data_IF_944241398274
#
_entry.id   IF_944241398274
#
_cell.length_a   1.000
_cell.length_b   1.000
_cell.length_c   1.000
_cell.angle_alpha   90.00
_cell.angle_beta   90.00
_cell.angle_gamma   90.00
#
_symmetry.space_group_name_H-M   'P 1'
#
loop_
_entity.id
_entity.type
_entity.pdbx_description
1 polymer ?
#
# COMPACT_ATOMS: atom_id res chain seq x y z
N UNK A 1 27.57 38.70 76.65
CA UNK A 1 28.83 38.28 75.61
C UNK A 1 29.17 36.67 76.21
N UNK A 2 28.93 35.72 75.05
CA UNK A 2 29.78 35.20 73.91
C UNK A 2 30.73 34.46 74.64
N UNK A 3 30.78 33.11 74.55
CA UNK A 3 31.24 32.12 73.78
C UNK A 3 31.14 30.48 74.17
N UNK A 4 30.27 29.99 73.20
CA UNK A 4 30.98 28.95 72.09
C UNK A 4 31.56 27.61 72.92
N UNK A 5 31.26 26.30 73.35
CA UNK A 5 31.74 25.58 72.14
C UNK A 5 30.98 24.37 72.80
N UNK A 6 30.80 23.53 71.53
CA UNK A 6 30.11 23.05 70.08
C UNK A 6 30.79 21.51 69.70
N UNK A 7 30.34 20.66 70.41
CA UNK A 7 31.13 18.83 70.38
C UNK A 7 29.83 18.42 70.46
N UNK A 8 29.61 17.33 69.43
CA UNK A 8 29.43 16.73 68.56
C UNK A 8 28.94 15.09 68.82
N UNK A 9 27.64 15.26 68.34
CA UNK A 9 27.07 14.14 67.42
C UNK A 9 25.72 14.44 67.09
N UNK A 10 25.82 13.13 65.80
CA UNK A 10 24.29 13.34 65.31
C UNK A 10 24.48 14.69 63.78
N UNK A 11 25.40 13.92 63.13
CA UNK A 11 25.21 14.59 61.93
C UNK A 11 24.41 13.24 61.30
N UNK A 12 23.41 13.65 61.15
CA UNK A 12 22.40 12.41 60.58
C UNK A 12 21.38 12.93 60.14
N UNK A 13 21.57 13.61 59.27
CA UNK A 13 20.28 14.32 58.43
C UNK A 13 20.39 15.79 57.56
N UNK A 14 21.62 15.02 56.73
CA UNK A 14 21.74 16.16 55.40
C UNK A 14 21.14 15.29 54.24
N UNK A 15 19.59 15.48 54.29
CA UNK A 15 18.84 15.22 53.78
C UNK A 15 19.04 16.41 52.29
N UNK A 16 20.29 16.92 51.64
CA UNK A 16 20.05 16.88 50.34
C UNK A 16 19.06 16.29 49.34
N UNK A 17 17.87 16.74 49.12
CA UNK A 17 17.21 16.71 47.86
C UNK A 17 18.14 16.92 47.21
N UNK A 18 19.07 16.23 46.58
CA UNK A 18 19.34 16.37 45.30
C UNK A 18 17.40 15.67 44.60
N UNK A 19 17.20 16.54 44.24
CA UNK A 19 16.05 16.09 42.90
C UNK A 19 17.25 15.85 42.10
N UNK A 20 17.37 14.46 42.11
CA UNK A 20 17.67 13.49 40.78
C UNK A 20 16.66 13.89 40.05
N UNK A 21 16.36 15.09 39.08
CA UNK A 21 15.63 15.40 37.59
C UNK A 21 16.08 14.08 37.09
N UNK A 22 15.30 12.84 36.66
CA UNK A 22 15.13 12.05 35.70
C UNK A 22 15.32 13.05 34.82
N UNK A 23 15.74 13.42 33.37
CA UNK A 23 16.27 13.96 32.73
C UNK A 23 15.29 12.67 32.03
N UNK A 24 14.17 12.75 31.51
CA UNK A 24 13.06 12.15 30.96
C UNK A 24 13.71 11.41 29.51
N UNK A 25 14.11 10.46 29.67
CA UNK A 25 14.87 10.06 28.63
C UNK A 25 13.58 9.28 27.94
N UNK A 26 13.01 10.19 26.90
CA UNK A 26 11.78 10.03 26.42
C UNK A 26 12.08 9.34 25.13
N UNK A 27 11.49 8.06 24.66
CA UNK A 27 11.42 7.39 23.57
C UNK A 27 10.38 6.75 23.05
N UNK A 28 9.82 7.29 21.61
CA UNK A 28 8.61 6.99 21.10
C UNK A 28 8.59 6.14 20.08
N UNK A 29 7.95 4.73 19.98
CA UNK A 29 7.72 4.46 18.61
C UNK A 29 6.36 5.05 17.64
N UNK A 30 6.73 5.29 16.62
CA UNK A 30 6.17 6.54 15.86
C UNK A 30 5.40 5.29 14.72
N UNK A 31 4.25 4.93 14.70
CA UNK A 31 3.69 4.08 13.55
C UNK A 31 2.87 5.25 12.46
N UNK A 32 3.58 5.19 11.25
CA UNK A 32 2.70 5.97 10.61
C UNK A 32 2.33 4.82 9.21
N UNK A 33 1.61 5.53 8.22
CA UNK A 33 0.65 4.50 7.17
C UNK A 33 0.15 5.44 6.43
N UNK A 34 -0.49 4.84 5.39
CA UNK A 34 -1.85 5.41 4.26
C UNK A 34 -3.11 5.31 5.00
N UNK A 35 -3.65 6.06 4.55
CA UNK A 35 -5.27 6.33 5.38
C UNK A 35 -6.22 6.03 3.93
N UNK A 36 -6.04 5.97 3.13
CA UNK A 36 -6.62 5.76 1.65
C UNK A 36 -5.91 4.31 0.98
N UNK A 37 -6.71 3.67 1.36
CA UNK A 37 -5.82 2.32 1.06
C UNK A 37 -6.74 1.73 -0.59
N UNK A 38 -6.87 2.69 -1.81
CA UNK A 38 -7.47 2.21 -2.48
C UNK A 38 -6.75 2.85 -3.80
N UNK A 39 -5.68 2.23 -4.48
CA UNK A 39 -5.11 1.48 -5.61
C UNK A 39 -4.31 0.11 -5.57
N UNK A 40 -5.09 -0.95 -5.88
CA UNK A 40 -4.40 -1.94 -6.06
C UNK A 40 -4.41 -2.77 -4.99
N UNK A 41 -5.20 -2.75 -3.73
CA UNK A 41 -5.77 -3.48 -2.26
C UNK A 41 -4.56 -3.50 -1.42
N UNK A 42 -3.03 -2.38 -1.58
CA UNK A 42 -2.41 -2.69 -0.98
C UNK A 42 -2.14 -1.79 0.32
N UNK A 43 -1.92 -1.54 1.70
CA UNK A 43 -1.38 -0.89 2.52
C UNK A 43 0.15 -0.42 3.01
N UNK A 44 0.66 0.53 3.18
CA UNK A 44 2.11 0.90 3.68
C UNK A 44 2.03 1.06 5.14
N UNK A 45 2.81 0.85 5.81
CA UNK A 45 3.10 1.12 7.51
C UNK A 45 4.58 1.16 7.37
N UNK A 46 4.80 2.09 8.15
CA UNK A 46 6.37 2.79 8.59
C UNK A 46 6.53 2.54 9.98
N UNK A 47 7.10 2.03 10.38
CA UNK A 47 8.01 1.40 11.88
C UNK A 47 9.22 2.65 12.03
N UNK A 48 8.66 3.61 12.75
CA UNK A 48 9.87 4.77 13.31
C UNK A 48 10.40 4.72 14.77
N UNK A 49 11.40 4.59 15.53
CA UNK A 49 11.93 4.72 16.65
C UNK A 49 11.75 6.38 17.06
N UNK A 50 12.27 6.99 17.58
CA UNK A 50 12.49 7.88 18.48
C UNK A 50 13.21 7.68 20.09
N UNK A 51 14.23 8.52 19.83
CA UNK A 51 14.91 7.86 21.38
C UNK A 51 16.03 9.46 21.58
N UNK A 52 16.36 9.83 22.97
CA UNK A 52 17.03 10.38 22.95
C UNK A 52 18.32 10.56 23.39
N UNK A 53 19.12 9.08 23.41
CA UNK A 53 20.34 9.00 23.12
C UNK A 53 20.59 7.23 23.29
N UNK A 54 21.64 6.81 22.40
CA UNK A 54 22.54 5.73 23.05
C UNK A 54 21.59 4.14 22.91
N UNK A 55 20.29 3.94 22.23
CA UNK A 55 20.17 2.89 22.61
C UNK A 55 20.69 2.13 21.51
N UNK A 56 21.18 0.39 22.23
CA UNK A 56 21.82 -0.19 21.48
C UNK A 56 21.28 -1.38 21.39
N UNK A 57 19.87 -1.90 22.26
CA UNK A 57 19.38 -3.04 21.73
C UNK A 57 17.88 -2.62 21.52
N UNK A 58 17.02 -3.08 20.53
CA UNK A 58 15.54 -2.62 20.39
C UNK A 58 15.13 -3.95 20.15
N UNK A 59 13.78 -4.35 21.35
CA UNK A 59 13.13 -5.62 20.85
C UNK A 59 11.50 -5.18 21.18
N UNK A 60 10.47 -5.24 20.38
CA UNK A 60 9.20 -5.10 20.07
C UNK A 60 8.10 -6.14 19.78
N UNK A 61 6.93 -5.88 19.46
CA UNK A 61 5.85 -6.22 19.36
C UNK A 61 4.97 -5.34 18.12
N UNK A 62 4.29 -5.73 17.08
CA UNK A 62 3.45 -4.88 16.24
C UNK A 62 2.03 -5.94 16.85
N UNK A 63 1.14 -4.95 16.82
CA UNK A 63 -0.30 -6.34 16.69
C UNK A 63 -1.43 -5.16 14.95
N UNK A 64 -1.40 -5.97 14.60
CA UNK A 64 -2.51 -5.95 13.47
C UNK A 64 -3.65 -6.63 13.61
N UNK A 65 -4.78 -6.25 12.74
CA UNK A 65 -6.08 -7.14 13.09
C UNK A 65 -5.90 -7.99 11.55
N UNK A 66 -5.44 -9.00 11.73
CA UNK A 66 -5.54 -10.51 10.94
C UNK A 66 -6.40 -10.84 9.97
N UNK A 67 -7.70 -10.71 10.38
CA UNK A 67 -8.99 -10.60 9.67
C UNK A 67 -9.37 -9.66 8.64
N UNK A 68 -8.59 -8.30 8.20
CA UNK A 68 -8.16 -7.52 7.54
C UNK A 68 -7.46 -7.31 7.05
N UNK A 69 -6.24 -7.76 7.29
CA UNK A 69 -4.64 -7.44 6.86
C UNK A 69 -4.18 -8.66 6.34
N UNK A 70 -3.37 -9.19 5.76
CA UNK A 70 -2.44 -9.76 5.62
C UNK A 70 -0.98 -9.12 5.38
N UNK A 71 0.04 -10.21 5.66
CA UNK A 71 1.32 -9.43 5.34
C UNK A 71 1.78 -9.50 3.72
N UNK A 72 2.29 -8.50 3.24
CA UNK A 72 2.49 -8.79 1.60
C UNK A 72 4.44 -8.75 1.64
N UNK A 73 4.36 -8.32 2.49
CA UNK A 73 6.48 -8.01 2.38
C UNK A 73 6.53 -7.07 3.82
N UNK A 74 8.08 -7.46 3.90
CA UNK A 74 8.90 -6.47 5.15
C UNK A 74 10.17 -6.34 4.65
N UNK A 75 10.43 -4.72 5.17
CA UNK A 75 11.96 -4.36 4.20
C UNK A 75 12.59 -3.58 5.42
N UNK A 76 13.43 -4.43 5.90
CA UNK A 76 14.58 -3.52 6.58
C UNK A 76 15.36 -2.01 6.47
N UNK A 77 15.03 -1.43 6.92
CA UNK A 77 15.90 0.05 6.39
C UNK A 77 17.07 0.01 6.35
N UNK A 78 17.54 0.44 5.30
CA UNK A 78 18.81 0.71 4.53
C UNK A 78 20.10 1.34 5.64
N UNK A 79 19.12 2.09 6.63
CA UNK A 79 19.76 2.76 7.78
C UNK A 79 20.00 2.12 8.97
N UNK A 80 20.26 1.44 8.79
CA UNK A 80 20.20 0.03 9.88
C UNK A 80 21.28 -0.99 9.54
N UNK A 81 22.06 -0.69 8.40
CA UNK A 81 23.47 -1.17 7.95
C UNK A 81 24.90 -1.82 9.71
N UNK A 82 24.48 -1.13 10.82
CA UNK A 82 25.11 -1.06 11.74
C UNK A 82 24.68 -2.05 12.70
N UNK A 83 23.33 -2.22 11.91
CA UNK A 83 22.52 -3.50 12.97
C UNK A 83 22.41 -4.94 12.78
N UNK A 84 22.76 -5.65 13.89
CA UNK A 84 21.71 -6.92 13.41
C UNK A 84 20.08 -6.79 13.86
N UNK A 85 19.10 -6.14 12.62
CA UNK A 85 18.16 -6.21 13.27
C UNK A 85 17.63 -7.16 12.05
N UNK A 86 16.55 -7.75 12.91
CA UNK A 86 15.09 -8.50 12.34
C UNK A 86 13.79 -8.42 12.65
N UNK A 87 13.25 -9.02 11.86
CA UNK A 87 11.76 -8.71 11.74
C UNK A 87 11.45 -10.50 11.41
N UNK A 88 10.31 -10.54 12.39
CA UNK A 88 9.42 -12.23 12.20
C UNK A 88 8.27 -11.97 11.92
N UNK A 89 7.55 -12.04 11.13
CA UNK A 89 6.44 -12.04 10.78
C UNK A 89 5.61 -13.88 10.67
N UNK A 90 6.10 -14.76 11.04
CA UNK A 90 5.66 -16.11 11.24
C UNK A 90 4.16 -15.91 12.02
N UNK A 91 4.13 -15.02 13.08
CA UNK A 91 2.88 -15.35 13.55
C UNK A 91 1.83 -14.44 13.21
N UNK A 92 0.73 -14.74 12.30
CA UNK A 92 -0.21 -13.43 12.02
C UNK A 92 -1.02 -12.97 12.93
N UNK A 93 -1.22 -11.76 12.83
CA UNK A 93 -1.87 -10.86 13.54
C UNK A 93 -0.72 -10.08 14.27
N UNK A 94 0.67 -10.52 14.49
CA UNK A 94 1.75 -10.13 15.01
C UNK A 94 2.92 -9.90 15.06
N UNK A 95 3.77 -9.19 14.22
CA UNK A 95 4.95 -8.77 14.38
C UNK A 95 5.95 -8.57 15.35
N UNK A 96 6.89 -9.12 15.51
CA UNK A 96 8.14 -9.23 16.31
C UNK A 96 9.51 -8.82 16.02
N UNK A 97 10.05 -7.70 15.91
CA UNK A 97 11.00 -7.30 15.78
C UNK A 97 12.37 -7.23 17.38
N UNK A 98 13.68 -7.39 16.66
CA UNK A 98 14.57 -6.95 17.88
C UNK A 98 15.99 -6.82 16.84
N UNK A 99 16.67 -5.94 17.06
CA UNK A 99 17.51 -5.17 16.68
C UNK A 99 18.96 -5.08 17.83
N UNK A 100 20.13 -5.17 17.26
CA UNK A 100 21.32 -4.99 18.33
C UNK A 100 22.48 -3.95 17.58
N UNK A 101 22.67 -2.87 18.08
CA UNK A 101 23.35 -1.92 17.04
C UNK A 101 25.22 -2.78 17.53
N UNK A 102 26.18 -3.30 16.29
CA UNK A 102 27.06 -3.75 15.90
C UNK A 102 28.48 -2.86 16.71
N UNK A 103 28.49 -1.36 16.72
CA UNK A 103 29.03 -0.52 16.86
C UNK A 103 28.21 0.57 17.50
N UNK A 104 29.09 1.74 17.72
CA UNK A 104 29.23 3.64 18.03
C UNK A 104 27.88 4.46 16.73
N UNK A 105 26.63 3.30 16.73
CA UNK A 105 25.21 3.95 15.76
C UNK A 105 24.13 3.82 16.70
N UNK A 106 24.23 4.18 17.86
CA UNK A 106 22.84 4.08 18.89
C UNK A 106 21.44 4.85 17.67
N UNK A 107 21.04 4.81 18.14
CA UNK A 107 19.09 5.41 17.64
C UNK A 107 19.26 6.78 18.66
N UNK A 108 19.48 7.73 17.91
CA UNK A 108 19.52 9.25 18.61
C UNK A 108 18.74 10.13 17.89
N UNK A 109 17.60 9.76 17.41
CA UNK A 109 16.33 10.80 16.45
C UNK A 109 15.67 9.78 15.59
N UNK A 110 14.63 10.10 15.30
CA UNK A 110 13.77 9.31 14.18
C UNK A 110 14.43 8.59 13.18
N UNK A 111 14.41 7.57 13.24
CA UNK A 111 15.04 6.07 12.52
C UNK A 111 13.85 5.29 12.31
N UNK A 112 13.83 5.54 10.82
CA UNK A 112 13.32 4.03 10.07
C UNK A 112 13.80 2.96 10.18
N UNK A 113 12.82 2.04 11.09
CA UNK A 113 13.40 0.84 11.29
C UNK A 113 12.79 0.26 10.36
N UNK A 114 11.74 -0.37 9.88
CA UNK A 114 11.25 -0.88 8.83
C UNK A 114 9.79 -0.67 8.00
N UNK A 115 9.45 -1.30 6.73
CA UNK A 115 8.43 -0.82 6.30
C UNK A 115 7.93 -2.19 5.87
N UNK A 116 6.50 -2.43 6.55
CA UNK A 116 5.58 -3.26 6.13
C UNK A 116 4.36 -2.70 5.02
N UNK A 117 4.20 -3.98 4.14
CA UNK A 117 3.77 -3.84 3.21
C UNK A 117 2.58 -4.96 3.59
N UNK A 118 1.06 -4.43 3.74
CA UNK A 118 -0.02 -5.44 3.77
C UNK A 118 -0.66 -5.80 2.61
N UNK A 119 -1.29 -7.02 2.59
CA UNK A 119 -2.30 -7.09 1.67
C UNK A 119 -3.54 -6.32 2.07
N UNK A 120 -4.70 -5.70 1.79
CA UNK A 120 -5.99 -6.01 2.55
C UNK A 120 -7.10 -6.24 1.86
N UNK A 121 -7.43 -7.42 2.91
CA UNK A 121 -9.06 -8.02 2.66
C UNK A 121 -10.07 -7.35 3.19
N UNK A 122 -10.74 -7.37 2.24
CA UNK A 122 -12.27 -6.24 2.03
C UNK A 122 -12.81 -6.08 0.89
N UNK A 123 -13.64 -7.17 1.42
CA UNK A 123 -15.46 -7.00 0.86
C UNK A 123 -16.12 -5.61 1.64
N UNK A 124 -15.68 -5.13 2.37
CA UNK A 124 -16.42 -4.35 3.55
C UNK A 124 -15.34 -3.35 4.12
N UNK A 125 -16.16 -2.16 4.03
CA UNK A 125 -15.56 -1.00 4.64
C UNK A 125 -15.64 -0.83 6.42
N UNK A 126 -13.82 -0.78 6.39
CA UNK A 126 -13.68 -0.75 8.05
C UNK A 126 -12.87 -0.41 8.38
N UNK A 127 -12.37 0.36 9.85
CA UNK A 127 -10.96 0.84 10.07
C UNK A 127 -10.50 -0.15 11.12
N UNK A 128 -9.12 -0.38 10.64
CA UNK A 128 -8.45 -1.19 11.75
C UNK A 128 -7.44 -0.43 12.05
N UNK A 129 -6.32 -0.61 13.08
CA UNK A 129 -5.80 -0.27 13.36
C UNK A 129 -4.37 -1.26 13.80
N UNK A 130 -3.47 -0.47 13.79
CA UNK A 130 -1.38 -1.13 13.61
C UNK A 130 -1.24 -0.82 14.84
N UNK A 131 -0.95 -1.23 16.32
CA UNK A 131 -0.30 -0.64 17.05
C UNK A 131 1.26 -1.31 17.43
N UNK A 132 1.88 -0.77 18.58
CA UNK A 132 2.95 -1.38 19.51
C UNK A 132 2.21 -2.01 20.88
N UNK A 133 2.52 -2.47 21.51
CA UNK A 133 2.56 -3.31 22.56
C UNK A 133 3.64 -3.32 23.88
N UNK A 134 4.79 -4.27 23.59
CA UNK A 134 5.59 -4.57 23.94
C UNK A 134 7.09 -3.68 23.87
N UNK A 135 7.39 -2.26 23.15
CA UNK A 135 8.61 -2.28 22.69
C UNK A 135 10.04 -1.64 24.19
N UNK A 136 10.68 -2.15 24.00
CA UNK A 136 11.83 -1.87 24.84
C UNK A 136 13.11 -2.05 24.19
N UNK A 137 14.10 -1.70 25.10
CA UNK A 137 15.66 -1.19 24.92
C UNK A 137 16.50 -1.41 26.18
N UNK A 138 17.54 -1.78 25.90
CA UNK A 138 18.57 -1.71 26.60
C UNK A 138 19.72 -0.27 26.30
N UNK A 139 19.93 0.51 27.09
CA UNK A 139 21.24 1.09 26.63
C UNK A 139 22.50 0.62 27.64
N UNK A 140 23.20 1.30 26.87
CA UNK A 140 24.89 0.70 27.52
C UNK A 140 25.60 1.71 27.31
N UNK A 141 25.66 2.32 28.32
CA UNK A 141 26.88 3.28 28.98
C UNK A 141 28.33 3.27 29.58
N UNK A 142 29.25 3.63 28.84
CA UNK A 142 30.50 3.61 29.80
C UNK A 142 30.65 4.94 30.67
N UNK A 143 31.44 4.45 31.80
CA UNK A 143 31.26 5.81 33.14
C UNK A 143 33.12 5.39 33.34
N UNK A 144 33.56 6.32 33.45
CA UNK A 144 35.06 6.49 33.69
C UNK A 144 35.29 7.01 34.83
N UNK A 145 35.51 5.74 36.46
CA UNK A 145 35.60 6.14 37.70
C UNK A 145 37.25 6.66 37.67
N UNK A 146 37.85 7.73 38.33
CA UNK A 146 39.21 8.02 38.91
C UNK A 146 38.82 7.99 40.28
N UNK A 147 39.70 6.67 40.69
CA UNK A 147 40.18 6.33 42.25
C UNK A 147 41.28 6.82 42.35
N UNK A 148 41.72 7.52 43.87
CA UNK A 148 43.36 7.94 44.28
C UNK A 148 43.22 6.98 45.09
N UNK A 149 44.78 6.15 44.52
CA UNK A 149 45.17 4.96 45.55
C UNK A 149 46.29 5.05 46.18
N UNK A 150 46.72 4.97 47.66
CA UNK A 150 47.92 5.39 48.23
C UNK A 150 48.75 4.10 47.71
N UNK A 151 50.32 4.11 46.94
CA UNK A 151 50.42 3.25 46.87
C UNK A 151 52.14 2.83 47.72
N UNK A 152 52.11 3.65 48.61
CA UNK A 152 53.25 3.30 49.71
C UNK A 152 52.40 3.02 51.29
N UNK A 153 50.94 2.33 51.06
CA UNK A 153 50.09 2.25 52.35
C UNK A 153 50.59 0.70 52.97
N UNK A 154 51.59 0.05 52.14
CA UNK A 154 52.16 -0.98 53.04
C UNK A 154 53.21 -0.47 53.96
N UNK A 155 53.83 0.61 53.80
CA UNK A 155 55.09 0.96 54.60
C UNK A 155 54.17 2.00 55.36
N UNK A 156 53.24 2.63 55.30
CA UNK A 156 52.35 3.33 56.49
C UNK A 156 52.01 2.50 57.44
N UNK A 157 51.67 1.63 56.98
CA UNK A 157 51.02 0.90 58.28
C UNK A 157 51.90 -0.46 58.95
N UNK A 158 52.94 -0.73 58.09
CA UNK A 158 54.39 -1.13 58.55
C UNK A 158 54.85 -0.02 60.05
N UNK A 159 55.08 1.21 59.46
CA UNK A 159 55.58 2.67 60.62
C UNK A 159 54.58 2.74 61.65
N UNK A 160 53.42 2.57 61.23
CA UNK A 160 52.61 2.74 62.55
C UNK A 160 52.02 1.23 63.40
N UNK A 161 52.27 0.29 62.89
CA UNK A 161 52.70 -0.94 64.31
C UNK A 161 53.95 -0.80 64.75
N UNK A 162 54.80 -0.68 64.32
CA UNK A 162 56.28 -0.77 64.32
C UNK A 162 56.90 0.64 65.10
N UNK A 163 55.63 1.95 65.47
CA UNK A 163 55.98 2.74 66.16
C UNK A 163 57.35 3.78 65.30
N UNK A 164 57.36 3.67 64.32
CA UNK A 164 58.43 4.24 63.37
C UNK A 164 57.86 5.72 62.98
N UNK A 165 58.56 6.65 62.24
CA UNK A 165 58.31 7.69 61.96
C UNK A 165 57.23 7.40 60.56
N UNK A 166 56.57 8.11 60.31
CA UNK A 166 55.19 7.59 59.15
C UNK A 166 55.64 8.20 57.91
N UNK A 167 56.26 7.47 57.13
CA UNK A 167 55.89 8.30 55.91
C UNK A 167 54.80 9.03 55.06
N UNK A 168 55.37 10.22 54.25
CA UNK A 168 54.16 11.13 53.50
C UNK A 168 53.86 10.09 52.47
N UNK A 169 51.58 10.14 52.71
CA UNK A 169 51.27 9.14 51.43
C UNK A 169 51.72 9.37 49.83
N UNK A 170 51.57 8.66 49.41
CA UNK A 170 52.44 8.72 47.30
C UNK A 170 51.05 8.33 46.89
N UNK A 171 50.40 9.09 46.44
CA UNK A 171 49.31 8.58 45.71
C UNK A 171 49.19 8.89 44.18
N UNK A 172 48.22 7.86 43.55
CA UNK A 172 48.33 7.76 42.23
C UNK A 172 46.67 7.51 41.93
N UNK A 173 46.46 8.31 40.39
CA UNK A 173 45.19 8.66 39.78
C UNK A 173 44.76 7.23 38.84
N UNK A 174 44.21 5.99 39.39
CA UNK A 174 43.52 5.01 38.50
C UNK A 174 42.43 5.20 37.66
N UNK A 175 42.66 4.85 36.62
CA UNK A 175 40.96 5.24 35.82
C UNK A 175 40.58 3.73 35.62
N UNK A 176 39.37 3.43 36.08
CA UNK A 176 38.52 2.29 35.94
C UNK A 176 37.16 2.67 34.64
N UNK A 177 37.05 1.89 33.33
CA UNK A 177 36.21 1.69 32.74
C UNK A 177 35.09 0.84 33.14
N UNK A 178 33.32 1.50 33.42
CA UNK A 178 32.62 0.50 34.12
C UNK A 178 31.75 0.43 33.41
N UNK A 179 31.13 -0.63 33.10
CA UNK A 179 29.57 -0.48 31.58
C UNK A 179 28.50 -0.48 32.48
N UNK A 180 27.83 0.50 32.18
CA UNK A 180 26.69 0.59 32.99
C UNK A 180 25.16 0.32 32.28
N UNK A 181 24.09 -0.41 32.79
CA UNK A 181 23.32 -0.56 31.32
C UNK A 181 21.74 -0.45 32.34
N UNK A 182 21.12 0.50 31.61
CA UNK A 182 19.59 0.53 31.73
C UNK A 182 18.46 0.26 30.73
N UNK A 183 17.62 0.20 31.51
CA UNK A 183 16.33 0.00 29.71
C UNK A 183 15.23 0.86 29.82
N UNK A 184 15.18 1.06 28.63
CA UNK A 184 14.19 2.07 27.89
C UNK A 184 12.93 1.66 27.37
N UNK A 185 11.45 2.14 28.02
CA UNK A 185 10.57 1.94 27.60
C UNK A 185 10.19 2.53 26.05
N UNK A 186 9.87 2.19 25.08
CA UNK A 186 9.49 3.66 24.34
C UNK A 186 7.40 3.23 24.20
N UNK A 187 7.12 4.70 24.26
CA UNK A 187 5.78 4.53 24.21
C UNK A 187 5.05 3.68 23.27
N UNK A 188 3.54 3.64 23.39
CA UNK A 188 3.20 2.77 22.15
C UNK A 188 2.76 3.64 21.45
N UNK A 189 3.09 3.49 20.14
CA UNK A 189 2.46 4.08 18.97
C UNK A 189 1.38 3.57 18.41
N UNK A 190 0.61 3.82 17.71
CA UNK A 190 -0.62 3.34 16.66
C UNK A 190 -0.88 3.86 15.43
N UNK A 191 -1.21 3.41 14.73
CA UNK A 191 -1.81 3.81 13.28
C UNK A 191 -3.09 3.60 13.10
N UNK A 192 -4.41 4.33 12.32
CA UNK A 192 -5.77 3.77 12.32
C UNK A 192 -5.59 3.67 10.40
N UNK A 193 -5.82 2.73 9.54
CA UNK A 193 -6.40 2.31 8.29
C UNK A 193 -7.43 2.18 7.99
N UNK A 194 -8.34 3.15 6.95
CA UNK A 194 -9.35 2.81 6.48
C UNK A 194 -9.19 2.25 5.52
N UNK A 195 -9.62 1.18 5.74
CA UNK A 195 -10.36 0.50 4.73
C UNK A 195 -11.44 0.33 3.81
N UNK A 196 -11.33 0.60 2.60
CA UNK A 196 -12.83 1.11 1.82
C UNK A 196 -12.78 -0.64 1.03
N UNK A 197 -13.67 -0.62 0.48
CA UNK A 197 -14.17 -1.55 -0.44
C UNK A 197 -13.93 -1.14 -2.10
N UNK A 198 -12.87 -1.83 -2.68
CA UNK A 198 -11.95 -1.55 -3.58
C UNK A 198 -13.42 -1.58 -5.00
N UNK A 199 -13.74 -0.38 -5.54
CA UNK A 199 -14.56 -0.25 -7.19
C UNK A 199 -14.18 -1.49 -7.96
N UNK A 200 -14.97 -1.83 -8.29
CA UNK A 200 -14.93 -2.67 -9.74
C UNK A 200 -14.38 -2.52 -11.18
N UNK A 201 -13.41 -3.00 -11.78
CA UNK A 201 -13.01 -2.61 -12.87
C UNK A 201 -13.64 -3.26 -14.45
N UNK A 202 -15.07 -4.07 -13.64
CA UNK A 202 -15.34 -4.95 -14.85
C UNK A 202 -16.17 -4.00 -15.47
N UNK A 203 -16.23 -3.32 -16.71
CA UNK A 203 -16.64 -2.75 -18.01
C UNK A 203 -17.02 -4.06 -19.06
N UNK A 204 -17.84 -5.38 -18.44
CA UNK A 204 -17.84 -6.26 -19.73
C UNK A 204 -20.00 -6.44 -19.34
N UNK A 205 -20.33 -6.67 -20.16
CA UNK A 205 -21.86 -7.41 -20.66
C UNK A 205 -21.51 -8.91 -20.19
N UNK A 206 -22.31 -9.54 -19.95
CA UNK A 206 -22.53 -10.45 -19.63
C UNK A 206 -23.67 -11.67 -20.93
N UNK A 207 -24.11 -10.79 -21.67
CA UNK A 207 -24.96 -10.74 -23.03
C UNK A 207 -25.50 -9.72 -23.30
N UNK A 208 -25.70 -9.81 -24.79
CA UNK A 208 -26.61 -9.18 -25.45
C UNK A 208 -27.42 -9.73 -26.69
N UNK A 209 -28.74 -9.58 -26.47
CA UNK A 209 -29.45 -10.17 -27.49
C UNK A 209 -30.73 -8.85 -27.90
N UNK A 210 -30.62 -9.08 -29.51
CA UNK A 210 -31.68 -9.07 -30.45
C UNK A 210 -32.69 -9.12 -30.59
N UNK A 211 -34.15 -8.58 -29.80
CA UNK A 211 -35.67 -8.80 -30.29
C UNK A 211 -36.18 -8.91 -32.08
N UNK A 212 -35.74 -9.73 -32.39
CA UNK A 212 -36.45 -10.72 -33.95
C UNK A 212 -35.44 -9.75 -34.74
N UNK A 213 -34.19 -9.96 -34.31
CA UNK A 213 -32.63 -9.97 -34.99
C UNK A 213 -31.70 -11.36 -34.84
N UNK A 214 -31.02 -11.18 -35.47
CA UNK A 214 -29.25 -12.41 -35.14
C UNK A 214 -28.15 -11.10 -35.08
N UNK A 215 -27.93 -11.69 -33.51
CA UNK A 215 -26.54 -11.03 -33.63
C UNK A 215 -25.04 -11.88 -34.06
N UNK A 216 -24.73 -11.31 -34.71
CA UNK A 216 -23.44 -12.03 -35.49
C UNK A 216 -21.71 -11.26 -35.24
N UNK A 217 -20.79 -12.10 -34.83
CA UNK A 217 -20.94 -13.33 -34.06
C UNK A 217 -21.72 -13.79 -32.41
N UNK A 218 -21.94 -15.09 -32.47
CA UNK A 218 -22.74 -14.98 -31.18
C UNK A 218 -21.93 -13.97 -30.17
N UNK A 219 -22.62 -13.83 -29.36
CA UNK A 219 -21.88 -13.12 -28.29
C UNK A 219 -20.97 -13.14 -27.22
N UNK A 220 -20.14 -12.82 -27.24
CA UNK A 220 -18.51 -13.07 -26.36
C UNK A 220 -17.93 -11.45 -25.63
N UNK A 221 -17.85 -10.91 -24.74
CA UNK A 221 -18.05 -10.35 -23.85
C UNK A 221 -16.42 -9.58 -23.94
N UNK A 222 -15.16 -10.61 -24.71
CA UNK A 222 -14.03 -9.79 -25.66
C UNK A 222 -14.16 -9.43 -26.97
N UNK A 223 -15.23 -9.57 -27.38
CA UNK A 223 -15.03 -9.11 -28.96
C UNK A 223 -16.34 -7.54 -29.11
N UNK A 224 -16.13 -6.74 -29.54
CA UNK A 224 -16.47 -5.58 -29.38
C UNK A 224 -16.91 -5.08 -30.56
N UNK A 225 -17.16 -5.53 -31.94
CA UNK A 225 -17.98 -5.24 -32.46
C UNK A 225 -18.73 -6.42 -33.43
N UNK A 226 -19.98 -6.20 -33.49
CA UNK A 226 -20.66 -6.96 -33.94
C UNK A 226 -21.90 -6.58 -35.41
N UNK A 227 -22.61 -7.31 -36.21
CA UNK A 227 -23.48 -7.40 -37.22
C UNK A 227 -24.50 -7.52 -36.60
N UNK A 228 -25.66 -6.71 -36.55
CA UNK A 228 -26.88 -7.19 -36.45
C UNK A 228 -27.64 -7.28 -37.45
N UNK A 229 -28.35 -8.19 -37.91
CA UNK A 229 -29.33 -9.00 -38.68
C UNK A 229 -30.91 -8.54 -38.60
N UNK A 230 -31.72 -7.18 -39.01
CA UNK A 230 -33.04 -7.60 -38.70
C UNK A 230 -34.16 -7.32 -39.86
N UNK A 231 -35.22 -7.31 -39.66
CA UNK A 231 -36.43 -7.16 -40.90
C UNK A 231 -36.25 -5.74 -41.08
N UNK A 232 -36.72 -5.17 -42.23
CA UNK A 232 -36.14 -3.67 -42.90
C UNK A 232 -37.89 -3.22 -42.07
N UNK A 233 -38.66 -3.99 -41.33
CA UNK A 233 -40.26 -3.47 -40.79
C UNK A 233 -39.74 -3.34 -39.52
N UNK A 234 -38.81 -3.98 -39.01
CA UNK A 234 -39.03 -4.31 -37.33
C UNK A 234 -38.31 -3.19 -37.17
N UNK A 235 -38.83 -3.03 -35.68
CA UNK A 235 -38.20 -2.13 -34.51
C UNK A 235 -37.08 -2.62 -33.72
N UNK A 236 -35.92 -2.12 -33.76
CA UNK A 236 -34.37 -2.89 -33.64
C UNK A 236 -34.43 -2.70 -32.02
N UNK A 237 -34.45 -3.66 -31.12
CA UNK A 237 -35.04 -4.04 -29.81
C UNK A 237 -33.74 -4.60 -29.03
N UNK A 238 -32.50 -3.92 -28.42
CA UNK A 238 -31.65 -4.71 -27.99
C UNK A 238 -31.44 -5.04 -26.65
N UNK A 239 -31.85 -6.04 -25.73
CA UNK A 239 -31.41 -6.15 -24.40
C UNK A 239 -30.49 -6.77 -23.56
N UNK A 240 -29.65 -6.52 -22.71
CA UNK A 240 -28.75 -7.16 -22.33
C UNK A 240 -28.44 -7.28 -21.02
N UNK A 241 -27.61 -7.74 -20.40
CA UNK A 241 -27.30 -8.16 -18.70
C UNK A 241 -25.85 -7.56 -18.37
N UNK A 242 -25.80 -6.98 -17.53
CA UNK A 242 -24.60 -6.94 -16.75
C UNK A 242 -23.16 -8.02 -16.55
N UNK A 243 -22.55 -7.88 -16.53
CA UNK A 243 -21.56 -8.96 -15.90
C UNK A 243 -21.36 -8.55 -14.42
N UNK A 244 -21.31 -7.09 -14.42
CA UNK A 244 -21.29 -6.50 -13.03
C UNK A 244 -22.34 -5.36 -12.58
N UNK A 245 -22.91 -5.42 -11.92
CA UNK A 245 -24.64 -5.09 -11.52
C UNK A 245 -24.11 -3.73 -11.21
N UNK A 246 -23.10 -3.11 -10.51
CA UNK A 246 -22.52 -1.76 -10.49
C UNK A 246 -22.33 -0.67 -11.13
N UNK A 247 -21.73 -1.57 -12.42
CA UNK A 247 -21.45 -1.10 -14.22
C UNK A 247 -22.48 -0.49 -14.31
N UNK A 248 -22.54 1.15 -15.18
CA UNK A 248 -23.42 1.86 -15.68
C UNK A 248 -23.22 1.29 -17.37
N UNK A 249 -24.61 1.54 -18.43
CA UNK A 249 -24.16 1.64 -19.59
C UNK A 249 -25.33 2.16 -20.10
N UNK A 250 -24.73 2.77 -20.73
CA UNK A 250 -25.54 4.05 -21.80
C UNK A 250 -25.63 3.29 -23.41
N UNK A 251 -26.88 3.42 -23.46
CA UNK A 251 -26.70 2.89 -25.23
C UNK A 251 -27.18 4.12 -26.12
N UNK A 252 -25.88 4.18 -27.14
CA UNK A 252 -26.27 5.29 -28.09
C UNK A 252 -27.48 5.07 -28.83
N UNK A 253 -28.30 6.56 -29.39
CA UNK A 253 -29.13 6.22 -31.04
C UNK A 253 -27.94 5.36 -31.98
N UNK A 254 -28.91 5.10 -33.09
CA UNK A 254 -28.91 4.43 -34.47
C UNK A 254 -28.04 5.81 -34.69
N UNK A 255 -26.76 5.77 -35.21
CA UNK A 255 -26.27 7.12 -36.48
C UNK A 255 -25.29 6.02 -37.31
N UNK A 256 -25.72 6.49 -38.73
CA UNK A 256 -25.67 5.37 -39.84
C UNK A 256 -25.18 4.01 -39.80
N UNK A 257 -26.31 3.89 -39.40
CA UNK A 257 -26.37 2.33 -39.22
C UNK A 257 -25.33 1.85 -38.17
N UNK A 258 -25.32 2.62 -37.18
CA UNK A 258 -24.25 1.82 -35.91
C UNK A 258 -24.94 2.07 -34.34
N UNK A 259 -25.13 1.15 -33.75
CA UNK A 259 -24.96 1.36 -32.13
C UNK A 259 -24.09 1.01 -31.26
N UNK A 260 -23.62 1.99 -30.28
CA UNK A 260 -22.69 2.02 -29.51
C UNK A 260 -23.17 1.67 -28.12
N UNK A 261 -23.06 0.82 -27.36
CA UNK A 261 -23.05 0.27 -26.22
C UNK A 261 -21.83 0.76 -25.33
N UNK A 262 -21.90 1.61 -24.55
CA UNK A 262 -21.22 1.61 -23.54
C UNK A 262 -21.01 1.28 -22.26
N UNK A 263 -20.07 0.90 -21.49
CA UNK A 263 -19.95 0.17 -20.49
C UNK A 263 -19.43 1.18 -19.45
N UNK A 264 -19.59 1.68 -18.39
CA UNK A 264 -18.76 2.32 -17.18
C UNK A 264 -18.81 1.51 -16.06
N UNK A 265 -17.64 1.27 -15.79
CA UNK A 265 -17.44 0.17 -14.22
C UNK A 265 -17.03 0.84 -13.06
N UNK A 266 -17.42 0.76 -12.14
CA UNK A 266 -17.45 1.63 -10.85
C UNK A 266 -15.95 2.32 -10.44
N UNK A 267 -15.20 2.00 -11.29
CA UNK A 267 -14.19 2.54 -11.13
C UNK A 267 -13.88 3.85 -12.69
N UNK A 268 -14.46 4.02 -12.98
CA UNK A 268 -14.39 4.83 -14.47
C UNK A 268 -14.15 4.21 -15.80
N UNK A 269 -13.63 2.87 -15.50
CA UNK A 269 -12.77 2.21 -16.98
C UNK A 269 -14.32 1.61 -17.57
N UNK A 270 -13.73 1.82 -19.14
CA UNK A 270 -15.04 1.72 -19.72
C UNK A 270 -14.50 0.69 -21.33
N UNK A 271 -15.83 -0.07 -21.20
CA UNK A 271 -15.92 -0.66 -22.59
C UNK A 271 -16.71 -0.21 -23.53
N UNK A 272 -16.37 -0.39 -24.94
CA UNK A 272 -18.01 -0.27 -25.94
C UNK A 272 -18.18 -1.06 -26.86
N UNK A 273 -19.16 -1.88 -26.28
CA UNK A 273 -20.03 -2.55 -28.32
C UNK A 273 -19.85 -2.19 -29.02
N UNK A 274 -19.48 -2.33 -30.40
CA UNK A 274 -20.31 -1.52 -31.74
C UNK A 274 -21.62 -2.59 -32.26
N UNK A 275 -22.44 -2.41 -32.58
CA UNK A 275 -23.42 -2.93 -33.32
C UNK A 275 -23.58 -2.09 -34.84
N UNK A 276 -23.45 -3.10 -35.76
CA UNK A 276 -23.33 -2.64 -37.14
C UNK A 276 -24.62 -2.99 -37.38
N UNK A 277 -25.84 -2.57 -38.00
CA UNK A 277 -27.53 -2.71 -38.14
C UNK A 277 -27.27 -2.60 -39.81
N UNK A 278 -27.97 -4.11 -40.01
CA UNK A 278 -28.34 -4.57 -41.13
C UNK A 278 -29.72 -5.08 -41.46
N UNK A 279 -30.43 -3.57 -42.27
CA UNK A 279 -31.98 -4.22 -42.29
C UNK A 279 -32.03 -4.90 -43.82
N UNK A 280 -33.19 -5.76 -43.58
CA UNK A 280 -33.29 -6.58 -44.90
C UNK A 280 -34.72 -6.92 -44.90
N UNK A 281 -35.48 -6.93 -46.26
CA UNK A 281 -37.25 -7.02 -46.48
C UNK A 281 -37.25 -8.33 -45.89
N UNK A 282 -36.61 -9.66 -45.58
CA UNK A 282 -36.85 -10.66 -45.47
C UNK A 282 -36.31 -11.71 -44.71
N UNK A 283 -35.99 -11.27 -44.01
CA UNK A 283 -34.95 -11.55 -42.21
C UNK A 283 -36.65 -12.03 -41.61
N UNK A 284 -36.62 -13.32 -41.62
CA UNK A 284 -37.57 -14.28 -40.73
C UNK A 284 -36.79 -14.91 -39.54
N UNK A 285 -37.64 -14.70 -38.14
CA UNK A 285 -36.74 -14.84 -36.94
C UNK A 285 -37.13 -16.77 -36.69
N UNK A 286 -37.37 -17.43 -38.42
CA UNK A 286 -38.03 -19.35 -38.43
C UNK A 286 -37.22 -19.36 -39.69
N UNK A 287 -35.76 -18.96 -40.01
CA UNK A 287 -35.08 -19.89 -40.85
C UNK A 287 -34.02 -20.68 -40.32
N UNK A 288 -33.79 -22.14 -40.05
CA UNK A 288 -32.52 -22.46 -39.22
C UNK A 288 -31.46 -22.81 -40.14
N UNK A 289 -31.31 -22.04 -41.96
CA UNK A 289 -30.69 -22.70 -42.87
C UNK A 289 -30.12 -21.43 -43.77
N UNK A 290 -29.28 -20.60 -43.24
CA UNK A 290 -28.12 -19.83 -44.14
C UNK A 290 -26.88 -20.58 -43.88
N UNK A 291 -26.30 -21.49 -44.98
CA UNK A 291 -25.09 -21.50 -45.19
C UNK A 291 -24.28 -20.35 -45.80
N UNK A 292 -23.80 -19.65 -44.53
CA UNK A 292 -23.25 -18.54 -44.99
C UNK A 292 -21.89 -19.08 -44.80
N UNK A 293 -20.97 -19.10 -45.73
CA UNK A 293 -20.08 -20.10 -45.62
C UNK A 293 -18.66 -19.71 -44.94
N UNK A 294 -18.38 -20.89 -44.09
CA UNK A 294 -17.41 -20.57 -43.36
C UNK A 294 -15.93 -20.10 -43.71
N UNK A 295 -15.38 -18.80 -42.82
CA UNK A 295 -14.29 -18.25 -43.81
C UNK A 295 -13.23 -18.97 -43.17
N UNK A 296 -13.00 -20.40 -42.52
CA UNK A 296 -11.72 -21.25 -42.36
C UNK A 296 -11.14 -22.17 -43.65
N UNK A 297 -12.46 -22.49 -44.93
CA UNK A 297 -12.08 -22.97 -45.89
C UNK A 297 -11.11 -22.37 -47.00
N UNK A 298 -9.64 -23.23 -47.20
CA UNK A 298 -8.78 -22.72 -48.15
C UNK A 298 -9.64 -22.27 -49.54
N UNK A 299 -9.16 -21.29 -50.19
CA UNK A 299 -9.99 -21.23 -51.88
C UNK A 299 -8.81 -21.86 -52.48
N UNK A 300 -9.61 -22.85 -53.29
CA UNK A 300 -8.88 -23.55 -54.49
C UNK A 300 -9.32 -23.19 -55.54
N UNK A 301 -8.41 -22.21 -56.43
CA UNK A 301 -8.64 -21.75 -57.84
C UNK A 301 -8.88 -22.81 -58.84
N UNK A 302 -9.86 -22.70 -59.34
CA UNK A 302 -9.70 -22.83 -61.18
C UNK A 302 -11.67 -23.89 -60.98
N UNK A 303 -12.15 -23.68 -61.82
CA UNK A 303 -12.37 -23.06 -63.57
C UNK A 303 -14.09 -23.02 -64.08
N UNK A 304 -14.11 -21.23 -64.70
CA UNK A 304 -15.64 -21.39 -64.91
C UNK A 304 -15.59 -22.33 -66.59
N UNK A 305 -16.65 -23.04 -66.93
CA UNK A 305 -17.08 -22.93 -68.26
C UNK A 305 -18.72 -22.63 -67.45
N UNK A 306 -19.54 -21.73 -68.42
CA UNK A 306 -19.39 -20.93 -69.38
C UNK A 306 -20.84 -21.72 -70.39
N UNK A 307 -21.68 -20.40 -69.72
CA UNK A 307 -22.64 -20.24 -70.66
C UNK A 307 -23.77 -19.45 -70.20
N UNK A 308 -24.40 -18.54 -71.02
CA UNK A 308 -25.57 -17.86 -70.88
C UNK A 308 -26.64 -17.26 -69.91
N UNK A 309 -26.44 -15.94 -69.95
CA UNK A 309 -27.49 -15.01 -70.07
C UNK A 309 -29.00 -14.23 -69.51
N UNK A 310 -29.02 -13.65 -68.86
CA UNK A 310 -28.83 -11.88 -68.99
C UNK A 310 -29.70 -11.13 -67.89
N UNK A 311 -29.28 -10.34 -67.26
CA UNK A 311 -29.85 -8.85 -67.45
C UNK A 311 -29.19 -8.05 -66.28
N UNK A 312 -28.75 -6.55 -67.00
CA UNK A 312 -28.94 -5.23 -66.28
C UNK A 312 -27.09 -4.71 -66.04
N UNK A 313 -27.04 -4.09 -66.91
CA UNK A 313 -26.46 -2.21 -66.54
C UNK A 313 -24.84 -2.23 -65.81
N UNK A 314 -23.89 -2.39 -66.77
CA UNK A 314 -22.78 -1.73 -66.72
C UNK A 314 -22.36 -0.69 -66.30
N UNK A 315 -21.69 -0.14 -64.94
CA UNK A 315 -21.52 1.44 -65.00
C UNK A 315 -19.71 1.46 -64.46
N UNK A 316 -19.11 1.23 -65.16
CA UNK A 316 -17.51 1.73 -65.39
C UNK A 316 -16.59 1.81 -63.99
N UNK A 317 -15.75 0.90 -63.76
CA UNK A 317 -14.97 0.99 -62.43
C UNK A 317 -13.47 1.62 -63.17
N UNK A 318 -13.28 3.07 -63.44
CA UNK A 318 -12.03 3.69 -63.33
C UNK A 318 -11.99 3.70 -61.45
N UNK A 319 -10.56 3.34 -61.50
CA UNK A 319 -9.59 3.43 -60.25
C UNK A 319 -10.05 4.76 -59.31
N UNK A 320 -9.81 4.49 -57.69
CA UNK A 320 -9.60 5.09 -56.91
C UNK A 320 -9.57 4.49 -55.31
N UNK A 321 -8.30 4.63 -55.24
CA UNK A 321 -7.90 4.26 -53.42
C UNK A 321 -9.09 4.29 -52.38
N UNK A 322 -9.43 3.79 -51.01
CA UNK A 322 -9.65 3.92 -50.00
C UNK A 322 -8.95 3.98 -48.88
N UNK A 323 -8.70 4.89 -48.56
CA UNK A 323 -7.51 5.31 -47.02
C UNK A 323 -8.28 4.96 -46.36
N UNK A 324 -7.66 4.10 -45.33
CA UNK A 324 -8.80 3.67 -43.66
C UNK A 324 -7.71 4.78 -42.98
N UNK A 325 -8.83 5.61 -42.55
CA UNK A 325 -8.58 6.37 -41.65
C UNK A 325 -9.23 6.41 -40.11
N UNK A 326 -7.68 5.71 -39.21
CA UNK A 326 -7.73 5.53 -38.17
C UNK A 326 -8.37 6.41 -37.06
N UNK A 327 -9.46 6.84 -36.90
CA UNK A 327 -9.34 7.69 -35.60
C UNK A 327 -9.45 7.12 -34.47
N UNK A 328 -7.54 7.25 -33.65
CA UNK A 328 -7.35 7.21 -32.64
C UNK A 328 -8.19 8.36 -31.84
N UNK A 329 -9.19 8.47 -31.16
CA UNK A 329 -9.48 9.35 -30.24
C UNK A 329 -9.15 9.12 -28.96
N UNK A 330 -7.64 9.30 -28.16
CA UNK A 330 -7.32 9.83 -26.97
C UNK A 330 -7.88 10.47 -26.56
N UNK A 331 -8.86 10.46 -25.64
CA UNK A 331 -9.30 10.99 -24.49
C UNK A 331 -7.90 11.12 -23.08
N UNK A 332 -7.13 11.99 -23.58
CA UNK A 332 -6.06 12.54 -22.38
C UNK A 332 -6.92 12.79 -21.09
N UNK A 333 -7.02 11.95 -19.76
CA UNK A 333 -7.43 12.72 -18.62
C UNK A 333 -7.14 13.93 -18.26
N UNK A 334 -7.70 14.71 -17.99
CA UNK A 334 -7.42 15.71 -17.48
C UNK A 334 -8.37 16.32 -16.57
N UNK A 335 -7.66 16.09 -14.75
CA UNK A 335 -8.39 16.34 -13.86
C UNK A 335 -8.33 17.78 -13.37
N UNK A 336 -9.79 18.15 -13.12
CA UNK A 336 -9.59 19.23 -12.63
C UNK A 336 -10.68 19.32 -11.27
N UNK A 337 -10.43 19.47 -10.44
CA UNK A 337 -11.75 19.53 -9.26
C UNK A 337 -11.85 20.95 -9.13
N UNK A 338 -13.71 21.48 -8.97
CA UNK A 338 -13.55 22.88 -9.05
C UNK A 338 -15.60 22.58 -8.70
N UNK A 339 -15.76 22.58 -7.10
CA UNK A 339 -17.32 22.40 -6.56
C UNK A 339 -18.09 23.58 -7.68
N UNK A 340 -19.19 23.29 -7.58
CA UNK A 340 -20.50 23.41 -8.24
C UNK A 340 -21.41 23.57 -7.30
N UNK A 341 -21.73 24.89 -6.43
CA UNK A 341 -22.88 25.29 -5.43
C UNK A 341 -23.96 25.17 -5.68
N UNK A 342 -24.82 24.30 -5.53
CA UNK A 342 -26.21 24.53 -6.15
C UNK A 342 -27.46 25.52 -5.62
N UNK A 343 -27.42 26.03 -6.49
CA UNK A 343 -28.45 27.69 -6.06
C UNK A 343 -29.47 27.32 -7.23
N UNK A 344 -30.63 26.70 -6.92
CA UNK A 344 -32.22 27.46 -7.45
C UNK A 344 -32.21 27.55 -9.02
N UNK A 345 -33.24 26.99 -9.40
CA UNK A 345 -34.59 27.82 -10.07
C UNK A 345 -35.88 27.54 -9.69
N UNK A 346 -36.82 28.36 -9.60
CA UNK A 346 -38.31 28.67 -9.04
C UNK A 346 -38.56 29.01 -10.47
N UNK A 347 -39.76 28.14 -11.05
CA UNK A 347 -40.92 28.41 -12.11
C UNK A 347 -42.24 27.51 -10.95
#
# INVERSE_FOLDING_TARGET
MKKIILILLSILFSISLLTVSAANDSAVITINGSTSTICDGLAFVEVNANSQDGVKNIKGQINYDKSVLAIFGVEVSDNLHNWDFSVDTSKAGVISFNGTAKAHDPIDSDRLLFKVTFIVHGSLEKTTVVSSSNVTAEITEIEIITTTVVTNQEEIDYAEENGLPVPDPITEKVEEQVEKKRNITFENGSHSIKVVKPVSKNCYLKNIEVENGTLSPVFNKLTNAYKVTINDKEELKINYTKEDEKSVVVIQDEVNNQIIITVTAEDGSNNSYVLTIIRQPNYNHTDPDANVEDPTLPINPGTIDGENDNHLASINNTRTLIIIALVIVSFIGIGVGGSLIYKGSRE
#
